data_IF_012445898510
#
_entry.id   IF_012445898510
#
_cell.length_a   1.000
_cell.length_b   1.000
_cell.length_c   1.000
_cell.angle_alpha   90.00
_cell.angle_beta   90.00
_cell.angle_gamma   90.00
#
_symmetry.space_group_name_H-M   'P 1'
#
loop_
_entity.id
_entity.type
_entity.pdbx_description
1 polymer ?
#
# COMPACT_ATOMS: atom_id res chain seq x y z
N UNK A 1 -0.32 68.85 23.05
CA UNK A 1 0.24 66.99 23.41
C UNK A 1 -0.01 66.44 22.17
N UNK A 2 1.18 66.26 21.91
CA UNK A 2 1.54 65.02 20.58
C UNK A 2 1.14 63.38 20.75
N UNK A 3 0.03 63.11 20.41
CA UNK A 3 -0.11 61.55 20.73
C UNK A 3 0.89 60.74 19.86
N UNK A 4 1.80 60.35 20.04
CA UNK A 4 2.67 58.75 19.41
C UNK A 4 1.77 57.62 19.01
N UNK A 5 1.49 57.22 17.77
CA UNK A 5 1.12 55.82 17.54
C UNK A 5 1.83 55.21 17.21
N UNK A 6 2.42 54.04 18.16
CA UNK A 6 3.39 52.51 18.01
C UNK A 6 2.46 51.79 17.33
N UNK A 7 3.11 51.49 16.09
CA UNK A 7 2.51 50.63 15.11
C UNK A 7 3.54 49.01 14.98
N UNK A 8 2.66 48.30 16.21
CA UNK A 8 3.72 47.45 16.31
C UNK A 8 3.76 45.78 14.98
N UNK A 9 4.56 46.01 14.56
CA UNK A 9 4.57 45.18 12.73
C UNK A 9 4.53 43.59 13.92
N UNK A 10 3.51 42.81 13.60
CA UNK A 10 3.62 41.24 13.97
C UNK A 10 3.87 41.06 12.38
N UNK A 11 5.29 40.21 12.88
CA UNK A 11 6.19 39.33 11.72
C UNK A 11 5.36 37.79 11.79
N UNK A 12 4.75 37.43 11.21
CA UNK A 12 4.40 35.89 11.47
C UNK A 12 5.11 35.31 10.26
N UNK A 13 6.30 34.40 11.50
CA UNK A 13 7.04 33.22 11.08
C UNK A 13 6.23 32.40 9.93
N UNK A 14 6.04 32.30 9.18
CA UNK A 14 5.32 30.89 8.32
C UNK A 14 6.76 29.66 8.24
N UNK A 15 6.06 28.62 9.31
CA UNK A 15 7.13 27.14 9.18
C UNK A 15 6.13 26.75 8.21
N UNK A 16 6.91 25.87 6.86
CA UNK A 16 6.38 25.58 5.53
C UNK A 16 6.53 23.95 6.58
N UNK A 17 6.04 23.18 7.14
CA UNK A 17 5.43 22.41 6.98
C UNK A 17 5.83 21.65 5.59
N UNK A 18 6.99 20.96 5.38
CA UNK A 18 7.14 19.85 4.07
C UNK A 18 6.28 18.90 4.53
N UNK A 19 5.58 18.25 3.82
CA UNK A 19 5.20 16.65 4.03
C UNK A 19 6.44 15.46 3.80
N UNK A 20 6.39 14.59 4.58
CA UNK A 20 7.08 13.93 4.94
C UNK A 20 7.05 12.73 3.45
N UNK A 21 8.19 12.25 3.03
CA UNK A 21 8.16 11.66 1.60
C UNK A 21 7.87 10.40 1.82
N UNK A 22 7.21 9.39 1.17
CA UNK A 22 6.98 7.70 1.78
C UNK A 22 7.99 7.33 1.58
N UNK A 23 9.44 7.65 1.43
CA UNK A 23 10.36 7.00 1.63
C UNK A 23 10.96 7.12 3.39
N UNK A 24 10.42 8.33 3.55
CA UNK A 24 10.97 8.76 5.11
C UNK A 24 9.85 7.92 6.01
N UNK A 25 8.36 7.85 5.13
CA UNK A 25 7.23 7.22 6.50
C UNK A 25 7.61 5.50 6.09
N UNK A 26 8.16 4.93 4.60
CA UNK A 26 8.54 3.69 5.46
C UNK A 26 10.00 3.29 6.29
N UNK A 27 10.50 4.49 6.64
CA UNK A 27 11.89 4.13 7.10
C UNK A 27 11.13 4.34 8.77
N UNK A 28 10.19 5.46 9.23
CA UNK A 28 9.92 5.35 10.39
C UNK A 28 8.90 4.49 10.90
N UNK A 29 8.26 3.89 10.03
CA UNK A 29 7.51 2.74 10.25
C UNK A 29 8.38 1.73 10.20
N UNK A 30 9.82 1.62 10.30
CA UNK A 30 10.81 0.48 10.37
C UNK A 30 11.02 -0.37 9.02
N UNK A 31 9.95 0.04 7.73
CA UNK A 31 10.38 -0.86 6.56
C UNK A 31 11.42 -0.36 5.90
N UNK A 32 12.06 -1.87 5.62
CA UNK A 32 12.62 -1.62 4.32
C UNK A 32 11.77 -2.29 3.35
N UNK A 33 11.89 -2.19 2.08
CA UNK A 33 11.49 -2.40 0.91
C UNK A 33 12.21 -4.09 0.43
N UNK A 34 12.27 -4.74 0.26
CA UNK A 34 12.44 -6.10 -0.49
C UNK A 34 12.66 -5.70 -1.78
N UNK A 35 13.64 -6.27 -2.48
CA UNK A 35 14.12 -6.75 -4.13
C UNK A 35 12.90 -6.80 -4.88
N UNK A 36 12.10 -6.23 -5.88
CA UNK A 36 10.82 -6.17 -6.77
C UNK A 36 11.05 -7.88 -7.21
N UNK A 37 10.01 -8.83 -6.84
CA UNK A 37 9.71 -10.01 -7.34
C UNK A 37 10.07 -10.09 -8.84
N UNK A 38 10.90 -11.20 -9.51
CA UNK A 38 11.11 -11.12 -10.94
C UNK A 38 9.88 -11.94 -10.76
N UNK A 39 8.80 -11.53 -12.43
CA UNK A 39 8.20 -12.76 -13.02
C UNK A 39 8.15 -14.06 -13.08
N UNK A 40 7.47 -15.16 -12.74
CA UNK A 40 8.01 -16.57 -12.83
C UNK A 40 7.02 -17.31 -14.47
N UNK A 41 6.61 -15.97 -14.98
CA UNK A 41 5.55 -16.68 -16.11
C UNK A 41 5.63 -15.90 -17.43
N UNK A 42 5.04 -15.43 -18.66
CA UNK A 42 5.19 -14.53 -19.66
C UNK A 42 4.18 -13.34 -18.98
N UNK A 43 4.34 -12.86 -18.06
CA UNK A 43 3.55 -11.82 -17.58
C UNK A 43 5.07 -10.68 -16.91
N UNK A 44 4.20 -9.28 -17.00
CA UNK A 44 5.58 -8.26 -16.27
C UNK A 44 4.37 -7.71 -14.72
N UNK A 45 5.26 -7.29 -13.84
CA UNK A 45 5.29 -6.98 -12.76
C UNK A 45 3.96 -5.98 -12.76
N UNK A 46 4.37 -4.56 -13.78
CA UNK A 46 3.79 -3.29 -14.03
C UNK A 46 3.32 -3.24 -15.54
N UNK A 47 2.32 -2.35 -15.81
CA UNK A 47 2.26 -2.03 -17.15
C UNK A 47 1.54 -0.65 -16.73
N UNK A 48 2.58 0.71 -17.86
CA UNK A 48 1.84 1.80 -18.03
C UNK A 48 1.26 2.27 -18.92
N UNK A 49 0.21 2.60 -18.59
CA UNK A 49 -0.73 3.50 -19.59
C UNK A 49 -1.30 4.51 -19.52
N UNK A 50 -0.37 5.77 -20.15
CA UNK A 50 -0.78 7.16 -19.56
C UNK A 50 0.19 7.27 -18.05
N UNK A 51 -1.04 8.22 -17.44
CA UNK A 51 -0.37 8.25 -16.39
C UNK A 51 -0.80 6.94 -14.83
N UNK A 52 -1.09 6.16 -15.31
CA UNK A 52 -1.64 4.96 -14.39
C UNK A 52 -1.05 3.96 -14.79
N UNK A 53 -0.58 3.42 -13.69
CA UNK A 53 0.14 1.78 -13.60
C UNK A 53 -0.75 0.88 -12.83
N UNK A 54 -0.53 -0.10 -13.83
CA UNK A 54 -1.40 -1.52 -13.49
C UNK A 54 -0.08 -2.07 -12.95
N UNK A 55 -0.47 -2.51 -12.03
CA UNK A 55 0.42 -3.59 -10.94
C UNK A 55 -0.14 -5.37 -10.46
N UNK A 56 0.15 -6.10 -11.19
CA UNK A 56 -0.03 -7.22 -11.37
C UNK A 56 -0.31 -8.18 -9.87
N UNK A 57 -1.22 -8.91 -9.51
CA UNK A 57 -1.37 -9.75 -8.14
C UNK A 57 -0.13 -10.10 -7.72
N UNK A 58 0.33 -9.40 -6.19
CA UNK A 58 0.97 -10.45 -5.38
C UNK A 58 0.42 -10.74 -3.93
N UNK A 59 1.80 -11.98 -4.14
CA UNK A 59 1.41 -12.51 -2.29
C UNK A 59 1.99 -12.15 -1.33
N UNK A 60 1.54 -12.49 0.12
CA UNK A 60 2.26 -12.18 1.45
C UNK A 60 3.53 -12.95 1.72
N UNK A 61 4.27 -12.36 0.49
CA UNK A 61 5.84 -12.83 0.63
C UNK A 61 7.15 -12.65 1.72
N UNK A 62 7.34 -13.01 2.63
CA UNK A 62 8.46 -13.01 3.44
C UNK A 62 9.62 -12.53 3.19
N UNK A 63 10.52 -12.04 4.15
CA UNK A 63 12.25 -11.59 3.59
C UNK A 63 12.74 -12.72 3.27
N UNK A 64 12.41 -14.08 3.99
CA UNK A 64 13.18 -15.18 3.80
C UNK A 64 12.60 -16.06 2.50
N UNK A 65 12.05 -15.54 1.47
CA UNK A 65 11.02 -15.62 0.58
C UNK A 65 10.26 -16.79 0.51
N UNK A 66 9.55 -17.61 2.41
CA UNK A 66 8.55 -17.74 1.68
C UNK A 66 7.39 -17.63 1.74
N UNK A 67 6.28 -17.78 1.57
CA UNK A 67 4.63 -17.45 1.63
C UNK A 67 3.88 -17.35 3.02
N UNK A 68 2.80 -16.75 3.16
CA UNK A 68 1.86 -17.06 4.50
C UNK A 68 0.74 -17.25 3.59
N UNK A 69 0.75 -18.86 3.63
CA UNK A 69 -0.32 -20.00 3.45
C UNK A 69 -1.46 -20.28 4.34
N UNK A 70 -2.54 -20.52 3.49
CA UNK A 70 -3.75 -21.13 4.61
C UNK A 70 -5.75 -20.39 4.68
N UNK A 71 -6.20 -20.53 5.06
CA UNK A 71 -7.77 -20.43 4.55
C UNK A 71 -7.79 -19.21 6.26
N UNK A 72 -8.11 -17.93 5.52
CA UNK A 72 -8.50 -16.98 6.75
C UNK A 72 -9.99 -17.60 7.14
N UNK A 73 -10.11 -17.56 8.74
CA UNK A 73 -11.44 -18.17 9.32
C UNK A 73 -11.08 -20.14 9.50
N UNK A 74 -9.84 -20.54 8.97
CA UNK A 74 -10.13 -21.68 9.07
C UNK A 74 -8.70 -21.74 9.62
N UNK A 75 -7.42 -21.89 8.89
CA UNK A 75 -5.83 -22.08 8.95
C UNK A 75 -5.08 -20.80 9.74
N UNK A 76 -6.24 -19.42 9.40
CA UNK A 76 -5.63 -18.20 9.90
C UNK A 76 -6.66 -17.97 10.74
N UNK A 77 -6.31 -16.33 11.42
CA UNK A 77 -6.99 -15.76 12.62
C UNK A 77 -7.19 -14.19 11.22
N UNK A 78 -8.45 -13.32 11.58
CA UNK A 78 -8.10 -12.57 10.74
C UNK A 78 -7.11 -11.52 10.88
N UNK A 79 -6.33 -11.45 12.28
CA UNK A 79 -5.26 -10.48 12.47
C UNK A 79 -4.10 -11.57 11.70
N UNK A 80 -4.05 -12.13 11.34
CA UNK A 80 -2.89 -13.18 10.35
C UNK A 80 -3.41 -12.88 9.01
N UNK A 81 -4.54 -13.02 8.90
CA UNK A 81 -4.52 -12.57 7.15
C UNK A 81 -4.81 -10.80 7.40
N UNK A 82 -4.89 -10.20 8.29
CA UNK A 82 -4.85 -8.45 8.02
C UNK A 82 -3.23 -8.80 8.08
N UNK A 83 -1.88 -9.03 8.82
CA UNK A 83 -0.61 -8.86 8.69
C UNK A 83 -0.04 -9.54 7.33
N UNK A 84 -0.76 -10.73 6.69
CA UNK A 84 -0.33 -11.02 6.05
C UNK A 84 -0.93 -10.26 4.41
N UNK A 85 -2.32 -9.21 4.44
CA UNK A 85 -2.29 -8.49 3.55
C UNK A 85 -1.55 -6.53 3.13
N UNK A 86 -1.19 -6.58 4.61
CA UNK A 86 0.31 -5.56 5.01
C UNK A 86 1.51 -5.85 3.98
N UNK A 87 2.09 -7.39 4.21
CA UNK A 87 3.27 -7.85 4.14
C UNK A 87 2.79 -7.52 2.36
N UNK A 88 1.33 -8.09 1.50
CA UNK A 88 1.27 -7.68 0.12
C UNK A 88 1.52 -6.12 0.14
N UNK A 89 1.10 -5.63 1.06
CA UNK A 89 1.37 -3.81 0.95
C UNK A 89 2.79 -3.55 0.43
N UNK A 90 3.74 -4.04 1.39
CA UNK A 90 5.14 -4.11 1.25
C UNK A 90 5.86 -4.18 -0.22
N UNK A 91 5.42 -6.00 -0.59
CA UNK A 91 5.83 -6.41 -1.68
C UNK A 91 5.04 -5.26 -2.90
N UNK A 92 4.09 -4.47 -3.00
CA UNK A 92 3.36 -3.84 -3.71
C UNK A 92 4.39 -2.55 -4.28
N UNK A 93 4.71 -1.88 -3.01
CA UNK A 93 5.57 -1.23 -2.88
C UNK A 93 6.80 -1.40 -3.48
N UNK A 94 7.34 -1.97 -3.13
CA UNK A 94 8.76 -2.99 -3.63
C UNK A 94 8.87 -3.19 -5.82
N UNK A 95 7.54 -3.29 -5.92
CA UNK A 95 7.18 -3.66 -7.41
C UNK A 95 6.83 -2.18 -7.81
N UNK A 96 6.25 -0.89 -7.02
CA UNK A 96 5.62 -0.07 -7.81
C UNK A 96 6.89 0.66 -8.08
N UNK A 97 8.03 0.76 -7.37
CA UNK A 97 9.39 1.88 -6.47
C UNK A 97 9.90 0.73 -8.07
N UNK A 98 10.20 -0.42 -8.01
CA UNK A 98 10.75 -0.89 -9.60
C UNK A 98 10.51 -0.31 -10.71
N UNK A 99 9.44 -0.09 -10.60
CA UNK A 99 8.55 0.12 -12.21
C UNK A 99 8.46 1.40 -12.21
N UNK A 100 8.44 2.66 -11.46
CA UNK A 100 8.56 4.25 -11.55
C UNK A 100 9.55 4.75 -10.84
N UNK A 101 10.83 3.90 -10.54
CA UNK A 101 11.65 4.52 -9.78
C UNK A 101 11.43 5.26 -8.38
N UNK A 102 10.85 6.36 -8.04
CA UNK A 102 10.39 7.08 -6.46
C UNK A 102 9.35 7.25 -6.11
N UNK A 103 8.87 6.62 -5.55
CA UNK A 103 7.72 6.66 -4.73
C UNK A 103 6.99 7.80 -4.48
N UNK A 104 7.65 9.26 -4.38
CA UNK A 104 7.36 10.46 -4.61
C UNK A 104 6.33 10.82 -5.94
N UNK A 105 6.74 10.04 -7.21
CA UNK A 105 5.62 10.21 -7.84
C UNK A 105 4.53 9.86 -7.84
N UNK A 106 4.40 9.49 -7.03
CA UNK A 106 2.89 8.45 -6.91
C UNK A 106 1.78 10.11 -6.37
N UNK A 107 1.20 10.14 -7.02
CA UNK A 107 -0.32 10.77 -7.07
C UNK A 107 -1.62 10.75 -6.20
N UNK A 108 -2.06 9.39 -6.88
CA UNK A 108 -3.03 8.45 -5.70
C UNK A 108 -2.82 7.28 -6.12
N UNK A 109 -3.28 6.41 -5.35
CA UNK A 109 -3.55 5.13 -4.99
C UNK A 109 -5.30 4.62 -5.71
N UNK A 110 -5.62 4.24 -6.51
CA UNK A 110 -6.59 4.52 -7.37
C UNK A 110 -7.76 3.18 -7.25
N UNK A 111 -7.14 2.22 -7.51
CA UNK A 111 -7.97 1.15 -7.34
C UNK A 111 -7.20 0.30 -6.59
N UNK A 112 -7.82 -0.71 -5.66
CA UNK A 112 -7.36 -2.01 -5.15
C UNK A 112 -8.37 -3.49 -5.27
N UNK A 113 -8.16 -4.59 -5.25
CA UNK A 113 -8.73 -5.39 -5.78
C UNK A 113 -8.02 -6.45 -4.60
N UNK A 114 -8.58 -6.90 -3.52
CA UNK A 114 -7.97 -7.55 -2.39
C UNK A 114 -8.64 -9.00 -2.21
N UNK A 115 -7.95 -10.31 -2.21
CA UNK A 115 -8.28 -11.35 -2.55
C UNK A 115 -8.38 -12.45 -1.83
N UNK A 116 -8.82 -12.81 -0.90
CA UNK A 116 -8.64 -13.69 0.63
C UNK A 116 -8.92 -15.10 0.21
N UNK A 117 -8.44 -15.97 0.23
CA UNK A 117 -8.17 -17.61 0.57
C UNK A 117 -9.14 -17.66 2.12
N UNK A 118 -10.17 -17.92 1.70
CA UNK A 118 -11.00 -18.01 3.43
C UNK A 118 -11.90 -18.82 3.20
N UNK A 119 -11.95 -19.44 4.52
CA UNK A 119 -13.16 -20.64 4.57
C UNK A 119 -14.79 -20.28 3.81
N UNK A 120 -15.67 -21.38 3.00
CA UNK A 120 -17.07 -21.36 2.62
C UNK A 120 -18.06 -19.90 3.37
N UNK A 121 -18.10 -20.03 4.56
CA UNK A 121 -18.72 -19.03 5.49
C UNK A 121 -18.23 -17.61 6.18
N UNK A 122 -16.85 -17.44 5.56
CA UNK A 122 -16.00 -16.40 5.94
C UNK A 122 -16.32 -14.94 5.42
N UNK A 123 -16.84 -13.94 6.23
CA UNK A 123 -17.62 -12.90 5.31
C UNK A 123 -16.92 -11.60 5.75
N UNK A 124 -15.90 -11.53 6.69
CA UNK A 124 -14.68 -10.43 7.20
C UNK A 124 -13.91 -10.25 6.58
N UNK A 125 -13.75 -10.60 5.05
CA UNK A 125 -12.48 -9.95 4.16
C UNK A 125 -11.90 -8.19 3.90
N UNK A 126 -13.09 -7.90 4.34
CA UNK A 126 -12.92 -6.58 4.37
C UNK A 126 -11.80 -6.16 5.81
N UNK A 127 -12.03 -6.49 6.55
CA UNK A 127 -11.00 -6.49 8.01
C UNK A 127 -9.75 -7.39 7.55
N UNK A 128 -9.50 -8.37 6.88
CA UNK A 128 -8.35 -8.96 6.54
C UNK A 128 -7.97 -7.74 5.33
N UNK A 129 -8.08 -6.99 4.19
CA UNK A 129 -7.84 -6.40 3.53
C UNK A 129 -7.36 -4.94 4.21
N UNK A 130 -7.94 -4.52 5.35
CA UNK A 130 -7.29 -3.28 6.31
C UNK A 130 -5.63 -3.25 6.21
N UNK A 131 -5.32 -4.50 6.41
CA UNK A 131 -3.98 -4.44 6.36
C UNK A 131 -3.22 -3.80 5.27
N UNK A 132 -3.64 -4.26 4.13
CA UNK A 132 -3.18 -3.22 3.21
C UNK A 132 -3.60 -2.05 3.07
N UNK A 133 -5.04 -1.37 3.36
CA UNK A 133 -5.62 -0.09 3.03
C UNK A 133 -5.11 0.68 4.07
N UNK A 134 -4.68 0.50 5.20
CA UNK A 134 -3.93 1.23 6.17
C UNK A 134 -2.86 1.71 6.06
N UNK A 135 -1.94 0.98 5.76
CA UNK A 135 -0.45 0.51 5.30
C UNK A 135 0.04 1.05 4.29
N UNK A 136 -1.09 1.79 3.52
CA UNK A 136 -1.00 2.43 2.05
C UNK A 136 -1.39 3.72 2.81
N UNK A 137 -2.44 4.10 3.25
CA UNK A 137 -2.44 5.50 4.31
C UNK A 137 -1.59 5.62 4.74
N UNK A 138 -1.45 4.88 5.94
CA UNK A 138 0.15 5.06 6.79
C UNK A 138 1.71 5.99 5.84
N UNK A 139 1.93 5.46 4.72
CA UNK A 139 2.82 5.80 3.76
C UNK A 139 2.11 6.77 2.66
N UNK A 140 1.20 7.26 2.44
CA UNK A 140 0.82 7.97 1.47
C UNK A 140 0.02 9.62 1.82
N UNK A 141 -0.57 8.75 3.43
CA UNK A 141 -1.61 9.84 3.17
C UNK A 141 -2.61 9.93 2.81
N UNK A 142 -3.44 10.73 2.85
CA UNK A 142 -4.38 10.81 1.75
C UNK A 142 -3.91 10.62 0.27
N UNK A 143 -3.74 10.51 -0.18
CA UNK A 143 -3.15 9.87 -1.59
C UNK A 143 -3.25 8.50 -1.41
N UNK A 144 -3.29 7.74 -0.11
CA UNK A 144 -2.93 5.80 -0.19
C UNK A 144 -4.57 5.58 0.02
N UNK A 145 -5.93 6.55 0.16
CA UNK A 145 -6.83 6.56 0.27
C UNK A 145 -7.58 5.62 -1.25
N UNK A 146 -8.14 4.97 -1.36
CA UNK A 146 -8.40 4.38 -2.30
C UNK A 146 -10.03 3.81 -3.06
N UNK A 147 -10.59 3.31 -4.26
CA UNK A 147 -11.19 2.47 -4.36
C UNK A 147 -11.13 1.30 -4.01
N UNK A 148 -12.12 0.57 -3.59
CA UNK A 148 -11.51 -1.00 -3.02
C UNK A 148 -12.80 -2.34 -3.72
N UNK A 149 -12.51 -3.35 -3.50
CA UNK A 149 -13.33 -4.38 -3.64
C UNK A 149 -12.44 -5.65 -2.56
N UNK A 150 -12.70 -6.18 -2.17
CA UNK A 150 -12.34 -6.83 -1.19
C UNK A 150 -13.29 -8.44 -1.31
N UNK A 151 -12.62 -9.36 -1.37
CA UNK A 151 -13.49 -10.65 -2.07
C UNK A 151 -12.87 -12.02 -1.93
N UNK A 152 -13.73 -12.71 -1.50
CA UNK A 152 -13.31 -14.06 -0.65
C UNK A 152 -13.25 -15.08 -1.95
N UNK A 153 -12.35 -15.89 -2.06
CA UNK A 153 -11.71 -16.83 -3.41
C UNK A 153 -11.75 -17.85 -2.81
N UNK A 154 -12.62 -19.17 -3.50
CA UNK A 154 -12.47 -20.73 -3.39
C UNK A 154 -10.96 -21.10 -3.15
N UNK A 155 -9.76 -20.35 -3.80
CA UNK A 155 -8.59 -20.65 -3.68
C UNK A 155 -7.50 -19.64 -4.00
N UNK A 156 -6.44 -19.52 -3.76
CA UNK A 156 -5.61 -18.99 -4.23
C UNK A 156 -3.80 -19.63 -4.57
N UNK A 157 -3.59 -19.70 -5.77
CA UNK A 157 -2.27 -20.07 -6.12
C UNK A 157 -1.11 -20.26 -5.26
N UNK A 158 -0.71 -21.52 -5.08
CA UNK A 158 -0.09 -22.05 -3.91
C UNK A 158 -0.29 -22.14 -2.47
N UNK A 159 -1.75 -21.85 -2.37
CA UNK A 159 -2.74 -21.63 -1.39
C UNK A 159 -2.41 -20.36 -0.35
N UNK A 160 -1.77 -19.64 -0.90
CA UNK A 160 -1.07 -18.17 -0.24
C UNK A 160 -2.82 -17.55 0.49
N UNK A 161 -2.68 -16.71 1.59
CA UNK A 161 -3.67 -16.03 2.21
C UNK A 161 -3.93 -15.29 1.62
N UNK A 162 -3.91 -14.44 1.17
CA UNK A 162 -4.11 -13.35 0.31
C UNK A 162 -3.46 -12.69 -0.88
N UNK A 163 -4.05 -12.27 -2.06
CA UNK A 163 -3.12 -11.95 -3.09
C UNK A 163 -4.08 -10.40 -3.45
N UNK A 164 -2.64 -9.47 -4.11
CA UNK A 164 -3.57 -8.03 -4.06
C UNK A 164 -3.26 -7.60 -5.32
N UNK A 165 -3.90 -7.08 -6.19
CA UNK A 165 -3.31 -6.01 -7.17
C UNK A 165 -3.98 -4.39 -7.04
N UNK A 166 -2.90 -3.67 -7.51
CA UNK A 166 -3.86 -3.05 -7.68
C UNK A 166 -3.49 -1.68 -9.17
N UNK A 167 -4.35 -0.20 -8.94
CA UNK A 167 -4.02 0.65 -9.90
C UNK A 167 -3.57 1.95 -9.13
N UNK A 168 -2.58 2.73 -9.58
CA UNK A 168 -1.95 3.93 -9.26
C UNK A 168 -1.75 4.72 -10.30
N UNK A 169 -2.35 5.83 -10.05
CA UNK A 169 -1.67 7.51 -10.64
C UNK A 169 -0.59 7.66 -10.23
N UNK A 170 0.05 8.01 -11.17
CA UNK A 170 1.34 8.57 -11.03
C UNK A 170 1.51 9.96 -12.06
N UNK A 171 2.57 10.73 -11.02
CA UNK A 171 2.89 12.37 -11.69
C UNK A 171 3.64 11.83 -13.54
N UNK A 172 3.89 12.73 -14.22
CA UNK A 172 4.50 12.38 -15.39
C UNK A 172 6.24 12.72 -15.44
#
# INVERSE_FOLDING_TARGET
MKKYFVLLAVTAVGYTVTAQTPEEKLKELGVVLPPASKPIANYVNAVRTGNLIFLAGKGPKRADGTDVTGKVGKDLTIEQGYEAAKLVAINQLAALKAAIGDLKKVKRIVKVLGMVNCESSFTEQPKVINGFSDFMVAVFGEKGKHARSAVGMHALPNNIAVEIELIVEVED
#
